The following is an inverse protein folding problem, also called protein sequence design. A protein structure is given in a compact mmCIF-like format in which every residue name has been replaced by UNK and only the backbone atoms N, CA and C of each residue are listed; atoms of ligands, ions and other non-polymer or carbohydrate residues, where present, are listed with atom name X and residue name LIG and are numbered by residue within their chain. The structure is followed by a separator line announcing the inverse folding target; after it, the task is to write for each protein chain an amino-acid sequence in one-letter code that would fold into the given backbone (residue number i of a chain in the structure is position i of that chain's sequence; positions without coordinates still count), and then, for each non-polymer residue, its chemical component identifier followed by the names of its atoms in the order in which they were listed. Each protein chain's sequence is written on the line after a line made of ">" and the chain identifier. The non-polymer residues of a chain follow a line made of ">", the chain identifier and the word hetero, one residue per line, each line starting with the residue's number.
data_IF_045967661732
#
_entry.id   IF_045967661732
#
_cell.length_a   1.000
_cell.length_b   1.000
_cell.length_c   1.000
_cell.angle_alpha   90.00
_cell.angle_beta   90.00
_cell.angle_gamma   90.00
#
_symmetry.space_group_name_H-M   'P 1'
#
loop_
_entity.id
_entity.type
_entity.pdbx_description
1 polymer ?
#
# COMPACT_ATOMS: atom_id res chain seq x y z
N UNK A 1 23.19 -15.26 10.54
CA UNK A 1 23.11 -15.05 9.15
C UNK A 1 22.10 -15.41 8.73
N UNK A 2 22.30 -14.23 7.61
CA UNK A 2 21.31 -13.78 6.68
C UNK A 2 21.83 -14.71 4.94
N UNK A 3 21.47 -16.11 5.61
CA UNK A 3 21.76 -17.22 4.05
C UNK A 3 20.99 -16.42 2.71
N UNK A 4 22.19 -15.97 1.79
CA UNK A 4 21.82 -15.80 0.43
C UNK A 4 20.29 -15.96 0.12
N UNK A 5 19.36 -14.61 0.44
CA UNK A 5 18.27 -14.56 -0.32
C UNK A 5 18.71 -13.66 -1.72
N UNK A 6 18.34 -14.35 -2.82
CA UNK A 6 18.01 -13.69 -4.00
C UNK A 6 17.74 -12.57 -3.85
N UNK A 7 18.24 -11.60 -4.58
CA UNK A 7 17.52 -9.60 -4.83
C UNK A 7 15.67 -10.40 -5.29
N UNK A 8 15.19 -9.86 -4.37
CA UNK A 8 13.97 -9.67 -5.54
C UNK A 8 13.55 -7.79 -5.47
N UNK A 9 13.05 -7.74 -7.03
CA UNK A 9 12.68 -5.90 -6.64
C UNK A 9 11.48 -5.93 -7.62
N UNK A 10 10.32 -4.85 -7.50
CA UNK A 10 9.42 -5.28 -7.86
C UNK A 10 8.60 -3.59 -8.38
N UNK A 11 7.80 -4.08 -9.35
CA UNK A 11 7.28 -2.94 -10.10
C UNK A 11 5.61 -3.28 -10.11
N UNK A 12 5.28 -2.25 -9.60
CA UNK A 12 3.49 -2.29 -8.81
C UNK A 12 2.72 -1.13 -9.58
N UNK A 13 2.49 -1.47 -10.83
CA UNK A 13 1.72 -0.01 -12.12
C UNK A 13 0.18 -0.43 -11.27
N UNK A 14 -0.65 0.48 -10.90
CA UNK A 14 -2.42 0.66 -11.39
C UNK A 14 -2.76 0.57 -12.78
N UNK A 15 -3.19 -0.31 -13.39
CA UNK A 15 -3.80 -0.09 -14.73
C UNK A 15 -4.94 0.55 -15.01
N UNK A 16 -4.74 2.09 -14.54
CA UNK A 16 -6.04 2.80 -14.99
C UNK A 16 -5.26 3.87 -16.09
N UNK A 17 -4.58 3.36 -16.99
CA UNK A 17 -4.29 3.82 -18.46
C UNK A 17 -3.02 3.20 -18.76
N UNK A 18 -2.68 3.91 -19.53
CA UNK A 18 -1.39 3.43 -20.55
C UNK A 18 -0.32 3.76 -19.14
N UNK A 19 1.15 3.26 -20.00
CA UNK A 19 2.34 3.20 -18.92
C UNK A 19 2.24 4.49 -19.47
N UNK A 20 3.15 5.18 -18.33
CA UNK A 20 3.55 6.42 -18.36
C UNK A 20 4.84 6.44 -18.26
N UNK A 21 5.64 7.63 -18.44
CA UNK A 21 7.28 7.99 -18.46
C UNK A 21 7.72 7.56 -17.07
N UNK A 22 7.12 8.88 -16.19
CA UNK A 22 7.20 8.22 -14.83
C UNK A 22 7.34 6.75 -14.24
N UNK A 23 6.53 5.84 -14.96
CA UNK A 23 6.02 4.73 -14.53
C UNK A 23 7.33 3.59 -15.26
N UNK A 24 7.52 3.84 -16.18
CA UNK A 24 8.63 3.31 -16.80
C UNK A 24 9.82 3.45 -16.63
N UNK A 25 10.05 4.75 -16.28
CA UNK A 25 11.59 5.08 -15.11
C UNK A 25 11.55 4.40 -14.00
N UNK A 26 10.59 3.96 -13.26
CA UNK A 26 10.67 3.50 -12.01
C UNK A 26 10.39 1.81 -12.52
N UNK A 27 9.84 1.59 -13.89
CA UNK A 27 10.71 -0.07 -13.96
C UNK A 27 11.81 -0.62 -14.39
N UNK A 28 12.23 0.55 -15.09
CA UNK A 28 13.59 0.57 -15.61
C UNK A 28 14.74 0.89 -14.69
N UNK A 29 14.50 1.61 -13.32
CA UNK A 29 15.48 1.28 -11.98
C UNK A 29 15.51 0.06 -11.54
N UNK A 30 14.37 -0.38 -11.10
CA UNK A 30 14.12 -1.76 -10.26
C UNK A 30 14.27 -3.08 -11.50
N UNK A 31 14.60 -2.78 -12.99
CA UNK A 31 14.51 -3.90 -13.74
C UNK A 31 16.70 -3.74 -13.81
N UNK A 32 17.08 -2.52 -13.94
CA UNK A 32 18.16 -2.20 -13.74
C UNK A 32 19.27 -3.43 -12.09
N UNK A 33 18.58 -2.97 -11.36
CA UNK A 33 19.00 -3.18 -10.19
C UNK A 33 19.02 -4.49 -9.88
N UNK A 34 17.82 -5.28 -10.37
CA UNK A 34 17.60 -6.77 -10.83
C UNK A 34 19.02 -7.55 -11.39
N UNK A 35 18.69 -7.26 -12.27
CA UNK A 35 20.00 -7.59 -13.36
C UNK A 35 21.10 -7.34 -13.20
N UNK A 36 21.71 -6.03 -12.93
CA UNK A 36 22.49 -6.34 -11.98
C UNK A 36 23.46 -6.83 -10.63
N UNK A 37 22.24 -7.60 -9.83
CA UNK A 37 22.51 -8.54 -8.48
C UNK A 37 22.28 -9.85 -9.15
N UNK A 38 21.98 -10.39 -10.51
CA UNK A 38 21.29 -11.29 -10.47
C UNK A 38 20.10 -11.64 -9.98
N UNK A 39 19.10 -10.82 -9.66
CA UNK A 39 17.83 -10.76 -8.96
C UNK A 39 17.12 -10.96 -9.74
N UNK A 40 15.64 -10.89 -8.93
CA UNK A 40 14.27 -11.47 -9.35
C UNK A 40 13.47 -9.77 -9.93
N UNK A 41 13.34 -9.59 -11.23
CA UNK A 41 12.00 -8.46 -11.24
C UNK A 41 11.20 -9.02 -11.30
N UNK A 42 9.98 -8.84 -10.68
CA UNK A 42 8.48 -8.70 -10.35
C UNK A 42 7.65 -7.39 -10.80
N UNK A 43 6.72 -8.13 -11.90
CA UNK A 43 5.49 -7.34 -11.92
C UNK A 43 4.32 -7.83 -11.01
N UNK A 44 3.62 -6.69 -10.67
CA UNK A 44 2.38 -7.18 -9.82
C UNK A 44 1.72 -5.64 -10.11
N UNK A 45 0.80 -6.51 -10.87
CA UNK A 45 -0.60 -5.13 -11.16
C UNK A 45 -1.53 -4.99 -9.41
N UNK A 46 -1.33 -3.39 -9.69
CA UNK A 46 -2.38 -2.83 -7.98
C UNK A 46 -3.66 -2.42 -9.15
N UNK A 47 -4.76 -3.48 -9.15
CA UNK A 47 -6.09 -3.21 -9.73
C UNK A 47 -6.77 -3.02 -8.94
N UNK A 48 -6.78 -2.44 -7.74
CA UNK A 48 -7.66 -2.18 -6.41
C UNK A 48 -8.93 -0.93 -7.15
N UNK A 49 -8.21 -0.01 -8.03
CA UNK A 49 -9.62 0.66 -8.44
C UNK A 49 -10.19 -0.24 -9.78
N UNK A 50 -11.59 -0.85 -9.54
CA UNK A 50 -12.05 -1.90 -10.09
C UNK A 50 -12.44 -0.86 -11.51
N UNK A 51 -12.93 0.56 -11.04
CA UNK A 51 -13.73 1.39 -12.03
C UNK A 51 -12.75 1.40 -13.83
N UNK A 52 -11.78 1.71 -13.23
CA UNK A 52 -10.54 1.97 -14.20
C UNK A 52 -10.01 1.05 -14.57
N UNK A 53 -9.58 0.02 -13.83
CA UNK A 53 -8.55 -1.36 -13.96
C UNK A 53 -9.78 -2.41 -14.87
N UNK A 54 -9.46 -2.02 -16.35
CA UNK A 54 -10.00 -2.85 -16.59
C UNK A 54 -8.84 -4.00 -17.65
N UNK A 55 -9.63 -4.88 -18.17
CA UNK A 55 -8.03 -5.64 -18.97
C UNK A 55 -7.07 -5.06 -20.38
N UNK A 56 -8.01 -4.20 -20.75
CA UNK A 56 -6.92 -3.05 -21.85
C UNK A 56 -6.07 -2.72 -21.49
N UNK A 57 -6.42 -1.76 -19.91
CA UNK A 57 -5.52 -1.08 -19.34
C UNK A 57 -4.17 -1.98 -18.62
N UNK A 58 -4.62 -3.25 -18.28
CA UNK A 58 -3.47 -4.17 -18.18
C UNK A 58 -3.02 -4.50 -18.89
N UNK A 59 -3.55 -4.99 -19.89
CA UNK A 59 -2.63 -5.41 -21.24
C UNK A 59 -1.89 -4.23 -22.03
N UNK A 60 -2.29 -2.83 -22.34
CA UNK A 60 -1.15 -2.03 -22.17
C UNK A 60 0.13 -1.56 -21.37
N UNK A 61 -0.35 -1.78 -20.21
CA UNK A 61 1.10 -1.78 -19.19
C UNK A 61 2.08 -3.08 -19.65
N UNK A 62 1.46 -4.09 -19.78
CA UNK A 62 2.42 -5.06 -20.06
C UNK A 62 3.14 -5.16 -21.60
N UNK A 63 1.92 -4.79 -22.63
CA UNK A 63 2.75 -4.00 -23.96
C UNK A 63 3.43 -3.27 -23.88
N UNK A 64 3.34 -2.44 -22.99
CA UNK A 64 4.56 -1.35 -23.20
C UNK A 64 5.69 -1.50 -22.18
N UNK A 65 5.61 -2.57 -21.03
CA UNK A 65 6.92 -3.56 -20.52
C UNK A 65 7.32 -3.98 -21.47
N UNK A 66 6.85 -4.71 -22.80
CA UNK A 66 7.24 -5.66 -23.18
C UNK A 66 8.39 -4.70 -24.66
N UNK A 67 7.54 -3.66 -24.94
CA UNK A 67 8.49 -2.78 -26.04
C UNK A 67 9.03 -1.85 -25.54
N UNK A 68 9.43 -1.82 -24.14
CA UNK A 68 10.96 -1.28 -23.60
C UNK A 68 12.31 -2.25 -23.43
N UNK A 69 11.26 -3.37 -23.62
CA UNK A 69 12.85 -4.63 -23.41
C UNK A 69 12.48 -5.20 -21.95
N UNK A 70 11.65 -4.04 -20.59
CA UNK A 70 11.74 -4.82 -19.08
C UNK A 70 10.72 -6.29 -19.37
N UNK A 71 11.31 -6.94 -19.38
CA UNK A 71 11.29 -8.26 -18.82
C UNK A 71 10.93 -8.76 -18.10
N UNK A 72 10.06 -9.39 -17.25
CA UNK A 72 10.28 -9.80 -15.61
C UNK A 72 10.15 -10.77 -15.19
N UNK A 73 10.76 -11.70 -14.45
CA UNK A 73 11.18 -13.23 -13.76
C UNK A 73 9.80 -13.63 -13.33
N UNK A 74 8.79 -12.85 -12.72
CA UNK A 74 7.34 -13.25 -11.76
C UNK A 74 6.66 -12.02 -12.13
N UNK A 75 5.26 -12.43 -12.31
CA UNK A 75 3.79 -11.89 -12.77
C UNK A 75 2.95 -12.15 -13.30
N UNK A 76 2.11 -11.39 -14.07
CA UNK A 76 1.31 -11.79 -15.42
C UNK A 76 1.96 -12.64 -16.17
N UNK A 77 1.09 -13.38 -16.52
CA UNK A 77 1.31 -14.64 -18.06
C UNK A 77 2.82 -15.47 -17.39
N UNK A 78 3.66 -14.64 -16.87
CA UNK A 78 4.50 -15.53 -15.90
C UNK A 78 4.14 -16.80 -15.15
N UNK A 79 3.55 -16.05 -14.19
CA UNK A 79 3.17 -16.27 -12.76
C UNK A 79 4.32 -16.95 -12.16
N UNK A 80 4.81 -17.39 -10.69
CA UNK A 80 6.07 -17.47 -10.29
C UNK A 80 5.36 -18.07 -8.92
N UNK A 81 6.33 -18.10 -7.96
CA UNK A 81 6.21 -18.98 -6.08
C UNK A 81 4.84 -18.47 -5.54
N UNK A 82 5.19 -17.25 -5.55
CA UNK A 82 4.66 -15.67 -4.45
C UNK A 82 3.52 -15.60 -5.18
N UNK A 83 2.78 -15.85 -5.98
CA UNK A 83 1.52 -15.51 -6.81
C UNK A 83 0.75 -15.22 -5.64
N UNK A 84 -0.84 -14.90 -5.83
CA UNK A 84 -0.71 -14.19 -7.23
C UNK A 84 -0.35 -13.08 -7.87
N UNK A 85 -0.55 -12.53 -8.79
CA UNK A 85 0.62 -11.20 -9.23
C UNK A 85 -0.48 -10.00 -9.69
N UNK A 86 -2.29 -10.31 -9.24
CA UNK A 86 -3.15 -9.33 -8.91
C UNK A 86 -3.49 -8.76 -8.05
N UNK A 87 -3.38 -7.77 -7.18
CA UNK A 87 -3.65 -7.11 -6.33
C UNK A 87 -5.15 -7.96 -5.16
N UNK A 88 -5.96 -7.31 -6.35
CA UNK A 88 -7.52 -8.36 -6.10
C UNK A 88 -7.87 -9.33 -6.00
N UNK A 89 -6.64 -10.33 -6.20
CA UNK A 89 -6.53 -11.84 -6.28
C UNK A 89 -5.96 -12.46 -4.58
N UNK A 90 -5.15 -11.22 -4.09
CA UNK A 90 -4.71 -11.12 -2.71
C UNK A 90 -5.35 -11.17 -1.49
N UNK A 91 -6.67 -10.90 -1.88
CA UNK A 91 -7.59 -10.15 -0.93
C UNK A 91 -7.37 -11.59 0.77
N UNK A 92 -7.62 -12.82 0.32
CA UNK A 92 -7.47 -13.51 1.40
C UNK A 92 -6.39 -13.77 2.33
N UNK A 93 -5.18 -13.17 1.84
CA UNK A 93 -4.11 -13.43 2.19
C UNK A 93 -3.88 -11.86 2.82
N UNK A 94 -4.05 -11.08 2.34
CA UNK A 94 -3.92 -9.67 3.43
C UNK A 94 -5.24 -10.20 4.44
N UNK A 95 -6.23 -10.18 4.34
CA UNK A 95 -6.79 -10.59 5.67
C UNK A 95 -6.45 -11.41 6.43
N UNK A 96 -5.77 -12.76 6.34
CA UNK A 96 -4.84 -13.19 7.32
C UNK A 96 -3.61 -12.50 7.62
N UNK A 97 -3.08 -11.53 7.41
CA UNK A 97 -2.17 -11.03 7.88
C UNK A 97 -2.80 -9.80 8.87
N UNK A 98 -3.79 -8.89 8.22
CA UNK A 98 -4.53 -8.03 9.11
C UNK A 98 -5.29 -8.59 10.18
N UNK A 99 -5.95 -9.92 10.40
CA UNK A 99 -6.26 -10.41 11.53
C UNK A 99 -5.24 -10.81 12.58
N UNK A 100 -4.36 -11.35 12.14
CA UNK A 100 -3.01 -11.67 12.83
C UNK A 100 -2.20 -10.00 13.58
N UNK A 101 -2.26 -9.17 12.63
CA UNK A 101 -2.20 -7.68 13.25
C UNK A 101 -3.33 -7.29 14.35
N UNK A 102 -4.70 -7.59 14.23
CA UNK A 102 -5.59 -7.55 15.34
C UNK A 102 -5.40 -8.07 16.29
N UNK A 103 -5.06 -9.44 16.02
CA UNK A 103 -4.62 -10.04 17.98
C UNK A 103 -3.46 -9.75 18.20
N UNK A 104 -2.26 -9.35 17.71
CA UNK A 104 -1.37 -8.63 18.54
C UNK A 104 -1.44 -7.24 18.97
N UNK A 105 -2.64 -6.73 18.69
CA UNK A 105 -2.75 -4.71 19.10
C UNK A 105 -1.82 -4.33 18.46
N UNK A 106 -1.43 -4.84 16.84
CA UNK A 106 -0.40 -4.20 16.04
C UNK A 106 -1.53 -3.08 15.32
N UNK A 107 -2.92 -3.20 14.99
CA UNK A 107 -4.09 -2.74 14.64
C UNK A 107 -5.20 -2.71 14.75
N UNK A 108 -6.61 -1.65 14.47
CA UNK A 108 -7.56 -1.72 15.39
C UNK A 108 -8.68 -1.34 14.56
N UNK A 109 -9.95 -1.38 15.14
CA UNK A 109 -11.08 -1.06 13.98
C UNK A 109 -11.25 0.44 14.28
N UNK A 110 -11.55 1.46 13.17
CA UNK A 110 -12.04 2.55 12.92
C UNK A 110 -13.78 2.74 11.94
N UNK A 111 -14.23 3.39 13.13
CA UNK A 111 -15.50 3.50 12.71
C UNK A 111 -15.91 4.87 12.32
N UNK A 112 -14.91 6.01 11.97
CA UNK A 112 -15.22 7.12 11.62
C UNK A 112 -15.34 6.98 10.19
N UNK A 113 -16.54 7.76 9.76
CA UNK A 113 -17.13 8.39 8.46
C UNK A 113 -16.01 9.21 7.93
N UNK A 114 -16.51 9.40 5.99
CA UNK A 114 -15.21 10.22 5.31
C UNK A 114 -15.55 11.29 5.82
N UNK A 115 -16.44 11.92 6.13
CA UNK A 115 -16.99 13.08 6.41
C UNK A 115 -16.62 13.65 7.64
N UNK A 116 -16.58 12.76 8.74
CA UNK A 116 -16.04 12.83 9.90
C UNK A 116 -14.02 13.22 9.56
N UNK A 117 -13.74 12.42 9.13
CA UNK A 117 -11.95 12.34 9.28
C UNK A 117 -11.89 13.74 8.13
N UNK A 118 -12.77 13.84 7.29
CA UNK A 118 -13.16 15.78 6.46
C UNK A 118 -12.79 16.80 7.33
N UNK A 119 -13.91 16.77 8.28
CA UNK A 119 -13.90 18.02 8.91
C UNK A 119 -12.29 17.92 10.18
N UNK A 120 -12.29 16.72 10.36
CA UNK A 120 -11.00 16.66 11.64
C UNK A 120 -9.62 17.41 10.69
N UNK A 121 -9.55 16.78 9.50
CA UNK A 121 -8.39 17.57 8.67
C UNK A 121 -8.48 18.92 8.35
N UNK A 122 -9.92 19.73 8.10
CA UNK A 122 -9.89 20.80 7.86
C UNK A 122 -9.57 22.11 8.91
N UNK A 123 -10.05 21.34 10.13
CA UNK A 123 -9.77 21.76 11.89
C UNK A 123 -8.47 21.96 11.87
N UNK A 124 -7.85 20.52 11.78
CA UNK A 124 -6.63 20.45 11.91
C UNK A 124 -5.46 21.18 10.99
N UNK A 125 -6.08 21.71 9.33
CA UNK A 125 -5.31 22.56 9.03
C UNK A 125 -5.49 23.83 9.24
N UNK A 126 -6.56 24.97 10.08
CA UNK A 126 -7.38 25.81 10.18
C UNK A 126 -6.26 26.04 11.36
N UNK A 127 -5.64 24.53 12.66
CA UNK A 127 -4.87 25.34 13.45
C UNK A 127 -3.86 25.51 13.06
N UNK A 128 -3.27 25.18 12.04
CA UNK A 128 -1.84 24.89 11.52
C UNK A 128 -1.01 23.65 11.56
N UNK A 129 -1.91 22.71 12.12
CA UNK A 129 -1.33 20.93 12.51
C UNK A 129 -1.07 20.33 11.42
N UNK A 130 -0.40 19.12 11.34
CA UNK A 130 -0.41 18.57 10.38
C UNK A 130 -1.48 17.66 10.17
N UNK A 131 -2.24 17.01 9.22
CA UNK A 131 -3.33 15.77 9.13
C UNK A 131 -3.26 14.56 9.54
N UNK A 132 -2.62 14.69 10.83
CA UNK A 132 -2.66 12.89 11.26
C UNK A 132 -4.21 12.78 12.17
N UNK A 133 -4.57 11.29 11.98
CA UNK A 133 -5.94 10.80 12.94
C UNK A 133 -5.56 10.70 14.17
N UNK A 134 -6.27 11.30 15.00
CA UNK A 134 -6.59 11.62 16.54
C UNK A 134 -6.47 10.12 16.90
N UNK A 135 -6.86 8.96 16.53
CA UNK A 135 -6.79 7.46 17.53
C UNK A 135 -7.91 7.57 18.26
N UNK A 136 -8.99 8.35 17.68
CA UNK A 136 -10.59 8.46 18.51
C UNK A 136 -10.79 6.76 19.01
N UNK A 137 -10.67 6.25 17.64
CA UNK A 137 -11.48 4.71 17.59
C UNK A 137 -10.15 3.48 18.53
N UNK A 138 -8.82 3.74 18.74
CA UNK A 138 -8.35 3.22 19.76
C UNK A 138 -8.53 2.37 20.39
N UNK A 139 -9.06 3.39 20.77
CA UNK A 139 -9.56 2.76 22.65
C UNK A 139 -10.83 2.37 22.67
N UNK A 140 -11.94 2.21 21.67
CA UNK A 140 -13.34 2.11 21.59
C UNK A 140 -13.74 0.44 22.77
N UNK A 141 -14.48 0.23 23.48
CA UNK A 141 -15.03 -0.66 24.30
C UNK A 141 -15.52 -1.74 23.24
N UNK A 142 -15.68 -2.77 23.24
CA UNK A 142 -16.66 -3.33 22.67
C UNK A 142 -18.51 -3.30 22.50
N UNK A 143 -18.79 -2.67 23.96
CA UNK A 143 -19.97 -2.34 23.82
C UNK A 143 -19.97 -1.17 22.49
N UNK A 144 -18.70 -0.19 22.70
CA UNK A 144 -19.03 0.92 21.46
C UNK A 144 -18.70 0.47 20.35
N UNK A 145 -17.99 -0.44 19.70
CA UNK A 145 -17.94 -1.34 18.77
C UNK A 145 -19.27 -1.85 18.27
N UNK A 146 -19.99 -2.62 18.93
CA UNK A 146 -20.90 -3.34 18.74
C UNK A 146 -22.46 -2.04 18.30
N UNK A 147 -22.49 -0.95 19.08
CA UNK A 147 -23.32 -0.01 18.78
C UNK A 147 -22.95 0.53 17.92
N UNK A 148 -21.99 0.73 17.25
CA UNK A 148 -21.54 1.25 15.56
C UNK A 148 -21.54 0.26 14.64
N UNK A 149 -21.57 -1.17 14.85
CA UNK A 149 -21.76 -2.28 14.24
C UNK A 149 -23.68 -1.88 13.58
N UNK A 150 -24.61 -1.76 15.00
CA UNK A 150 -25.99 -1.83 15.17
C UNK A 150 -26.02 -0.90 14.31
N UNK A 151 -25.49 0.06 14.51
CA UNK A 151 -25.94 1.55 13.66
C UNK A 151 -25.37 1.90 12.31
N UNK A 152 -24.72 0.18 11.43
CA UNK A 152 -24.93 -0.07 10.13
C UNK A 152 -23.42 0.52 10.27
N UNK A 153 -22.30 1.38 11.03
CA UNK A 153 -21.23 1.56 10.32
C UNK A 153 -20.27 0.47 10.08
N UNK A 154 -19.53 0.11 8.93
CA UNK A 154 -18.76 -0.63 8.62
C UNK A 154 -17.05 -0.13 8.72
N UNK A 155 -16.40 -1.01 9.67
CA UNK A 155 -15.24 -0.61 10.09
C UNK A 155 -14.38 -0.72 9.39
N UNK A 156 -13.14 0.45 8.75
CA UNK A 156 -11.88 -0.08 8.74
C UNK A 156 -11.04 -0.55 9.28
N UNK A 157 -10.19 -0.89 9.17
CA UNK A 157 -8.80 -1.22 10.10
C UNK A 157 -7.79 -0.67 9.56
N UNK A 158 -6.83 -0.28 10.97
CA UNK A 158 -5.80 1.07 11.00
C UNK A 158 -4.67 0.15 11.75
N UNK A 159 -3.42 0.45 11.16
CA UNK A 159 -2.34 -0.03 11.28
C UNK A 159 -1.97 1.01 12.88
N UNK A 160 -1.64 0.46 13.89
CA UNK A 160 -1.20 0.83 15.10
C UNK A 160 0.25 1.63 14.79
N UNK A 161 0.70 2.74 14.29
CA UNK A 161 1.97 3.47 14.58
C UNK A 161 2.80 3.36 15.52
N UNK A 162 3.48 2.19 15.46
CA UNK A 162 4.75 2.25 17.32
C UNK A 162 4.71 3.99 17.43
N UNK A 163 5.04 3.89 18.92
CA UNK A 163 5.36 5.40 19.65
C UNK A 163 7.29 4.98 19.52
N UNK A 164 7.41 5.02 18.42
CA UNK A 164 9.22 5.16 18.19
C UNK A 164 9.90 5.74 17.26
N UNK A 165 10.99 5.99 17.19
CA UNK A 165 11.79 6.42 16.10
C UNK A 165 11.97 4.93 14.97
N UNK A 166 11.51 5.24 13.98
CA UNK A 166 11.75 4.59 12.83
C UNK A 166 12.92 5.07 12.22
N UNK A 167 13.63 3.50 11.89
CA UNK A 167 15.06 4.07 10.81
C UNK A 167 14.73 3.15 9.78
N UNK A 168 15.32 3.51 8.37
CA UNK A 168 15.18 2.94 6.83
C UNK A 168 16.55 3.62 6.76
N UNK A 169 17.37 2.27 6.16
CA UNK A 169 18.42 2.34 5.19
C UNK A 169 17.73 2.19 3.85
N UNK A 170 17.70 3.51 3.25
CA UNK A 170 17.47 3.62 2.17
C UNK A 170 19.54 3.07 1.18
N UNK A 171 18.88 2.83 -0.18
CA UNK A 171 19.67 2.17 -0.79
C UNK A 171 20.50 3.45 -1.37
N UNK A 172 19.93 4.53 -1.54
CA UNK A 172 20.31 5.82 -2.23
C UNK A 172 20.38 6.99 -1.16
N UNK A 173 19.67 7.10 -0.51
CA UNK A 173 19.69 8.02 0.54
C UNK A 173 20.16 7.74 2.04
N UNK A 174 20.62 6.51 1.96
CA UNK A 174 21.43 5.87 3.47
C UNK A 174 20.06 5.97 4.48
N UNK A 175 20.86 5.99 5.95
CA UNK A 175 19.78 5.97 7.48
C UNK A 175 19.03 6.97 7.02
N UNK A 176 17.86 7.17 7.01
CA UNK A 176 16.81 7.98 7.13
C UNK A 176 16.18 7.75 8.13
N UNK A 177 15.71 8.57 9.32
CA UNK A 177 15.20 8.61 10.97
C UNK A 177 14.04 9.44 10.66
N UNK A 178 12.70 9.21 11.16
CA UNK A 178 11.15 9.17 10.79
C UNK A 178 10.84 9.48 12.47
N UNK A 179 10.26 10.05 12.73
CA UNK A 179 9.30 10.74 14.00
C UNK A 179 8.06 9.83 13.77
N UNK A 180 7.90 8.65 14.72
CA UNK A 180 6.41 8.46 14.26
C UNK A 180 5.10 8.86 14.74
N UNK A 181 5.38 9.93 15.58
CA UNK A 181 4.74 10.96 15.89
C UNK A 181 4.08 11.40 14.56
N UNK A 182 5.21 12.13 13.40
CA UNK A 182 4.55 12.41 12.40
C UNK A 182 3.50 11.92 11.36
N UNK A 183 3.63 10.41 11.59
CA UNK A 183 3.10 9.37 10.73
C UNK A 183 1.80 8.84 11.37
N UNK A 184 0.19 9.38 10.15
CA UNK A 184 -0.84 9.02 10.96
C UNK A 184 -1.21 7.44 11.00
N UNK A 185 -1.69 6.73 12.11
CA UNK A 185 -2.25 5.40 11.90
C UNK A 185 -2.86 5.26 10.45
N UNK A 186 -2.45 4.80 8.92
CA UNK A 186 -2.88 4.64 8.01
C UNK A 186 -4.06 3.36 8.25
N UNK A 187 -5.35 3.40 7.09
CA UNK A 187 -5.76 2.37 6.73
C UNK A 187 -5.12 1.52 5.76
N UNK A 188 -5.20 0.21 6.50
CA UNK A 188 -4.31 -0.58 5.89
C UNK A 188 -5.11 -1.76 4.61
N UNK A 189 -6.87 -1.85 5.18
CA UNK A 189 -8.33 -2.18 5.00
C UNK A 189 -8.98 -1.67 5.25
N UNK A 190 -10.15 -1.02 4.22
CA UNK A 190 -11.57 -0.77 3.76
C UNK A 190 -12.47 -1.35 4.38
N UNK A 191 -13.54 -1.08 4.87
CA UNK A 191 -14.83 -2.00 4.78
C UNK A 191 -15.00 -2.77 4.07
N UNK A 192 -14.84 -2.41 2.81
CA UNK A 192 -15.11 -3.54 1.74
C UNK A 192 -14.30 -4.23 1.30
N UNK A 193 -13.15 -4.56 2.68
CA UNK A 193 -12.30 -5.55 2.68
C UNK A 193 -11.33 -5.51 1.18
N UNK A 194 -11.14 -4.43 0.67
CA UNK A 194 -10.41 -4.15 -0.29
C UNK A 194 -9.05 -3.24 0.62
N UNK A 195 -7.61 -4.06 0.13
CA UNK A 195 -6.98 -3.02 0.51
C UNK A 195 -6.58 -1.33 0.16
N UNK A 196 -6.17 -0.81 0.82
CA UNK A 196 -5.99 1.01 0.88
C UNK A 196 -4.57 0.91 0.47
N UNK A 197 -4.85 1.43 -0.95
CA UNK A 197 -3.55 1.93 -1.53
C UNK A 197 -2.71 2.62 -0.94
N UNK A 198 -2.31 2.87 -0.16
CA UNK A 198 -1.32 4.54 0.03
C UNK A 198 -0.60 4.67 -2.12
N UNK A 199 -1.36 5.57 -2.45
CA UNK A 199 -0.75 6.99 -3.23
C UNK A 199 0.26 7.51 -2.74
N UNK A 200 1.67 6.78 -3.08
CA UNK A 200 3.00 7.90 -2.50
C UNK A 200 2.28 9.17 -3.20
N UNK A 201 2.65 10.30 -2.69
CA UNK A 201 2.47 11.37 -2.71
C UNK A 201 2.92 11.59 -4.43
N UNK A 202 2.39 11.38 -5.47
CA UNK A 202 3.01 11.78 -6.47
C UNK A 202 4.08 12.89 -6.28
N UNK A 203 5.11 11.96 -6.43
CA UNK A 203 6.14 13.19 -6.73
C UNK A 203 5.51 14.68 -7.71
N UNK A 204 5.21 15.85 -7.67
CA UNK A 204 4.66 17.17 -7.99
C UNK A 204 6.34 17.88 -7.90
N UNK A 205 6.83 17.17 -9.30
CA UNK A 205 8.03 17.98 -10.52
C UNK A 205 7.44 19.34 -10.42
N UNK A 206 7.95 19.85 -9.30
CA UNK A 206 8.02 21.63 -9.85
C UNK A 206 8.69 21.64 -10.87
#
# INVERSE_FOLDING_TARGET
>A
GIKNKKLRVRFAPSPTGYLHIGGARTALFNWLYARHYNGSFILRIEDTDRMRSTPEAVKAILDGMKWLGLDWDEGPEKGGEYGPYFQTERLDLYREFVDKLLEIGAAYYCYCSAEELADRRKKQFADGKPAIYDRKCLNLSETEKKQSEKEGKKPAVRLKMPDRQIVVHDLIKGKMEFESKLLSDFVIMKYDRSEERRVGKECRSR
#
